data_IF_704535468433
#
_entry.id   IF_704535468433
#
_cell.length_a   1.000
_cell.length_b   1.000
_cell.length_c   1.000
_cell.angle_alpha   90.00
_cell.angle_beta   90.00
_cell.angle_gamma   90.00
#
_symmetry.space_group_name_H-M   'P 1'
#
loop_
_entity.id
_entity.type
_entity.pdbx_description
1 polymer ?
#
# COMPACT_ATOMS: atom_id res chain seq x y z
N UNK A 1 -1.13 -0.61 -13.46
CA UNK A 1 -1.51 1.31 -13.06
C UNK A 1 -2.47 1.36 -13.81
N UNK A 2 -3.72 2.15 -12.61
CA UNK A 2 -4.68 2.48 -13.34
C UNK A 2 -4.94 3.36 -14.44
N UNK A 3 -5.76 3.24 -15.26
CA UNK A 3 -5.87 4.05 -16.28
C UNK A 3 -6.82 4.86 -15.76
N UNK A 4 -6.80 6.16 -16.62
CA UNK A 4 -7.11 7.13 -16.26
C UNK A 4 -8.51 8.24 -16.10
N UNK A 5 -9.46 6.69 -16.83
CA UNK A 5 -10.75 6.60 -16.71
C UNK A 5 -11.22 5.72 -15.42
N UNK A 6 -10.56 5.00 -14.88
CA UNK A 6 -10.87 4.59 -13.80
C UNK A 6 -10.21 5.30 -12.59
N UNK A 7 -8.48 6.26 -12.79
CA UNK A 7 -8.74 7.07 -11.72
C UNK A 7 -9.78 8.01 -11.54
N UNK A 8 -10.76 8.81 -12.87
CA UNK A 8 -11.77 9.61 -12.70
C UNK A 8 -12.91 8.89 -11.94
N UNK A 9 -13.37 7.86 -12.25
CA UNK A 9 -14.50 6.79 -11.78
C UNK A 9 -14.07 6.82 -10.22
N UNK A 10 -12.77 6.45 -9.89
CA UNK A 10 -12.33 6.63 -8.58
C UNK A 10 -12.97 7.59 -7.65
N UNK A 11 -12.50 8.78 -8.38
CA UNK A 11 -12.63 10.23 -7.50
C UNK A 11 -14.18 11.09 -7.63
N UNK A 12 -14.95 10.23 -8.47
CA UNK A 12 -16.40 10.60 -8.08
C UNK A 12 -16.91 9.93 -6.93
N UNK A 13 -16.51 8.74 -6.60
CA UNK A 13 -17.29 7.54 -5.74
C UNK A 13 -16.77 8.22 -4.38
N UNK A 14 -15.56 8.55 -4.61
CA UNK A 14 -14.68 8.95 -3.17
C UNK A 14 -15.41 10.62 -2.99
N UNK A 15 -15.94 11.21 -3.96
CA UNK A 15 -16.36 12.41 -3.64
C UNK A 15 -17.68 12.17 -2.94
N UNK A 16 -18.51 11.19 -3.30
CA UNK A 16 -19.85 10.63 -3.19
C UNK A 16 -19.37 10.63 -1.27
N UNK A 17 -18.89 9.53 -1.17
CA UNK A 17 -18.54 8.93 0.02
C UNK A 17 -18.34 9.83 0.96
N UNK A 18 -17.61 11.21 0.96
CA UNK A 18 -17.11 11.95 1.54
C UNK A 18 -17.98 13.37 1.58
N UNK A 19 -18.64 13.33 0.97
CA UNK A 19 -19.36 15.01 0.53
C UNK A 19 -20.48 15.42 1.50
N UNK A 20 -20.69 14.50 2.65
CA UNK A 20 -21.56 15.32 3.61
C UNK A 20 -20.43 15.34 5.32
N UNK A 21 -19.31 15.02 5.08
CA UNK A 21 -18.09 15.05 6.20
C UNK A 21 -17.51 16.14 5.77
N UNK A 22 -17.31 16.88 4.50
CA UNK A 22 -16.00 18.21 4.09
C UNK A 22 -16.69 19.16 3.58
N UNK A 23 -16.13 20.45 3.41
CA UNK A 23 -16.52 20.95 3.00
C UNK A 23 -16.38 21.23 1.37
N UNK A 24 -16.71 21.69 0.10
CA UNK A 24 -16.07 21.82 -0.79
C UNK A 24 -15.06 21.56 -1.13
N UNK A 25 -14.25 22.64 -1.20
CA UNK A 25 -12.79 22.86 -1.02
C UNK A 25 -11.81 21.69 -0.28
N UNK A 26 -12.18 21.69 1.03
CA UNK A 26 -11.62 20.26 1.26
C UNK A 26 -11.92 18.98 1.00
N UNK A 27 -12.64 18.42 0.41
CA UNK A 27 -13.53 17.97 -0.15
C UNK A 27 -12.66 17.39 -1.61
N UNK A 28 -12.24 18.31 -2.40
CA UNK A 28 -11.19 18.17 -3.55
C UNK A 28 -9.98 18.10 -3.39
N UNK A 29 -9.52 18.66 -2.18
CA UNK A 29 -8.08 18.63 -1.66
C UNK A 29 -7.79 17.27 -1.16
N UNK A 30 -8.84 16.81 -0.53
CA UNK A 30 -8.71 15.13 -0.03
C UNK A 30 -8.75 14.15 -0.68
N UNK A 31 -9.66 14.19 -1.67
CA UNK A 31 -9.93 13.13 -3.02
C UNK A 31 -8.78 13.31 -3.63
N UNK A 32 -8.12 14.63 -4.24
CA UNK A 32 -6.95 14.65 -5.00
C UNK A 32 -5.99 13.74 -4.19
N UNK A 33 -5.84 14.29 -3.19
CA UNK A 33 -4.58 13.69 -1.87
C UNK A 33 -4.63 11.88 -2.20
N UNK A 34 -6.06 11.49 -2.11
CA UNK A 34 -6.08 10.09 -1.82
C UNK A 34 -6.01 8.89 -2.96
N UNK A 35 -6.48 9.92 -4.32
CA UNK A 35 -5.97 9.14 -5.78
C UNK A 35 -4.80 9.43 -6.30
N UNK A 36 -3.84 10.59 -5.93
CA UNK A 36 -2.22 10.90 -5.90
C UNK A 36 -1.57 9.15 -5.06
N UNK A 37 -0.76 9.12 -6.41
CA UNK A 37 0.06 8.29 -6.66
C UNK A 37 1.34 8.03 -7.14
N UNK A 38 2.17 7.37 -6.53
CA UNK A 38 3.91 7.70 -7.65
C UNK A 38 4.15 5.86 -8.06
N UNK A 39 4.42 6.02 -9.00
CA UNK A 39 5.10 4.90 -9.27
C UNK A 39 6.71 4.87 -9.22
N UNK A 40 7.07 4.08 -8.66
CA UNK A 40 8.70 3.94 -8.49
C UNK A 40 8.91 2.54 -9.06
N UNK A 41 10.48 3.18 -10.17
CA UNK A 41 10.63 2.33 -11.37
C UNK A 41 11.55 1.21 -10.51
N UNK A 42 11.94 0.38 -11.06
CA UNK A 42 13.18 -0.72 -10.90
C UNK A 42 14.60 -0.22 -10.59
N UNK A 43 15.18 0.03 -9.74
CA UNK A 43 16.59 0.23 -9.68
C UNK A 43 17.63 -0.90 -9.73
N UNK A 44 18.36 -0.24 -10.29
CA UNK A 44 19.36 -1.75 -10.66
C UNK A 44 19.40 -2.59 -9.32
N UNK A 45 20.01 -1.31 -8.03
CA UNK A 45 20.43 -2.23 -6.75
C UNK A 45 19.21 -2.49 -6.09
N UNK A 46 17.54 -2.31 -6.67
CA UNK A 46 16.74 -3.19 -5.81
C UNK A 46 16.64 -4.71 -5.45
N UNK A 47 17.44 -5.09 -6.38
CA UNK A 47 17.53 -6.57 -6.70
C UNK A 47 18.67 -7.01 -5.66
N UNK A 48 18.77 -6.82 -3.99
CA UNK A 48 19.85 -7.01 -3.59
C UNK A 48 19.36 -8.27 -2.83
N UNK A 49 20.06 -8.94 -3.17
CA UNK A 49 20.66 -10.58 -2.79
C UNK A 49 20.65 -10.45 -1.45
N UNK A 50 20.12 -11.93 -0.87
CA UNK A 50 19.95 -11.61 0.62
C UNK A 50 21.52 -11.78 0.97
N UNK A 51 22.10 -12.26 0.15
CA UNK A 51 23.69 -12.37 0.71
C UNK A 51 24.81 -10.92 0.35
N UNK A 52 23.66 -9.68 0.47
CA UNK A 52 24.61 -8.64 0.45
C UNK A 52 24.28 -8.04 1.98
N UNK A 53 22.95 -8.66 2.37
CA UNK A 53 22.66 -8.23 3.89
C UNK A 53 22.44 -9.23 4.56
N UNK A 54 23.70 -10.77 5.01
CA UNK A 54 23.82 -11.42 5.86
C UNK A 54 22.45 -12.67 6.22
N UNK A 55 21.46 -12.32 4.93
CA UNK A 55 20.56 -13.15 4.82
C UNK A 55 19.65 -12.76 5.77
N UNK A 56 19.68 -11.20 6.34
CA UNK A 56 18.56 -10.56 7.06
C UNK A 56 17.50 -9.79 6.78
N UNK A 57 17.00 -10.53 5.84
CA UNK A 57 15.53 -9.75 5.12
C UNK A 57 14.53 -10.63 4.35
N UNK A 58 13.23 -10.40 4.28
CA UNK A 58 12.62 -10.83 3.01
C UNK A 58 12.05 -10.00 1.69
N UNK A 59 12.22 -11.33 0.64
CA UNK A 59 12.31 -10.29 -0.38
C UNK A 59 10.68 -10.31 -0.74
N UNK A 60 10.33 -9.44 -1.43
CA UNK A 60 8.79 -9.03 -1.97
C UNK A 60 8.47 -8.26 -3.10
N UNK A 61 7.53 -8.41 -3.75
CA UNK A 61 7.67 -8.22 -5.36
C UNK A 61 5.98 -7.37 -5.25
N UNK A 62 5.50 -6.63 -6.45
CA UNK A 62 4.45 -6.30 -6.37
C UNK A 62 3.84 -5.86 -5.06
N UNK A 63 4.80 -4.68 -5.00
CA UNK A 63 4.18 -3.46 -3.44
C UNK A 63 3.96 -2.79 -3.85
N UNK A 64 3.25 -2.35 -2.86
CA UNK A 64 3.00 -1.00 -2.91
C UNK A 64 3.56 -0.08 -0.58
N UNK A 65 3.82 1.13 -1.06
CA UNK A 65 3.90 1.93 0.13
C UNK A 65 2.64 2.58 0.21
N UNK A 66 2.40 2.04 1.86
CA UNK A 66 1.06 2.64 2.00
C UNK A 66 0.82 3.90 2.87
N UNK A 67 0.60 5.07 2.34
CA UNK A 67 0.80 6.39 3.05
C UNK A 67 -0.92 6.51 3.56
N UNK A 68 -0.91 6.80 5.39
CA UNK A 68 -2.39 6.59 5.61
C UNK A 68 -2.45 7.98 6.09
N UNK A 69 -3.26 9.07 5.52
CA UNK A 69 -3.39 10.42 5.39
C UNK A 69 -4.53 11.04 6.04
N UNK A 70 -5.23 10.71 7.03
CA UNK A 70 -6.41 10.94 7.80
C UNK A 70 -6.25 10.66 9.03
N UNK A 71 -5.07 10.55 9.50
CA UNK A 71 -4.55 10.61 10.75
C UNK A 71 -3.51 11.69 11.58
N UNK A 72 -3.75 12.24 12.07
CA UNK A 72 -2.72 13.16 13.14
C UNK A 72 -1.41 12.61 13.36
N UNK A 73 -1.00 11.58 12.67
CA UNK A 73 0.66 11.38 12.43
C UNK A 73 1.15 10.18 11.41
N UNK A 74 1.88 10.96 10.64
CA UNK A 74 1.76 9.90 9.53
C UNK A 74 2.68 8.29 10.02
N UNK A 75 1.89 7.94 9.02
CA UNK A 75 1.55 6.56 9.04
C UNK A 75 2.10 5.70 8.01
N UNK A 76 3.34 4.86 7.64
CA UNK A 76 3.75 4.18 6.47
C UNK A 76 3.43 2.91 6.46
N UNK A 77 2.78 1.99 5.41
CA UNK A 77 2.79 0.72 5.59
C UNK A 77 3.52 -0.30 4.45
N UNK A 78 4.13 -1.21 4.26
CA UNK A 78 4.36 -2.46 3.07
C UNK A 78 3.19 -3.24 3.07
N UNK A 79 2.60 -3.49 1.77
CA UNK A 79 1.79 -4.43 1.38
C UNK A 79 2.79 -4.92 0.43
N UNK A 80 2.61 -5.99 0.30
CA UNK A 80 2.84 -6.72 -1.45
C UNK A 80 2.28 -7.77 -1.62
N UNK A 81 2.12 -8.02 -2.77
CA UNK A 81 0.87 -9.36 -3.30
C UNK A 81 1.28 -10.64 -3.53
N UNK A 82 3.16 -10.26 -3.07
CA UNK A 82 3.99 -11.61 -3.05
C UNK A 82 5.37 -11.96 -2.66
N UNK A 83 5.52 -12.57 -1.27
CA UNK A 83 6.33 -12.75 -0.81
C UNK A 83 7.40 -13.78 -1.87
N UNK A 84 8.63 -13.89 -1.98
CA UNK A 84 9.51 -13.99 -2.72
C UNK A 84 10.61 -14.80 -1.61
N UNK A 85 10.75 -14.44 -0.35
CA UNK A 85 11.68 -15.19 0.12
C UNK A 85 11.42 -14.76 1.74
N UNK A 86 11.23 -15.60 2.61
CA UNK A 86 11.51 -14.84 4.09
C UNK A 86 12.54 -15.86 5.01
N UNK A 87 13.38 -15.23 5.01
CA UNK A 87 14.23 -15.38 6.22
C UNK A 87 14.43 -16.22 7.39
N UNK A 88 12.99 -15.66 7.80
CA UNK A 88 12.06 -16.04 9.58
C UNK A 88 11.61 -17.53 9.37
N UNK A 89 11.39 -17.73 8.16
CA UNK A 89 10.33 -18.96 7.38
C UNK A 89 8.77 -18.77 8.39
N UNK A 90 8.43 -17.57 8.01
CA UNK A 90 6.70 -17.21 8.60
C UNK A 90 5.58 -17.65 7.80
N UNK A 91 6.41 -16.95 6.33
CA UNK A 91 5.83 -17.54 4.97
C UNK A 91 6.17 -18.09 4.16
N UNK A 92 5.48 -18.34 3.20
CA UNK A 92 5.99 -19.24 2.00
C UNK A 92 6.17 -18.66 0.43
N UNK A 93 6.55 -18.44 -0.29
CA UNK A 93 6.47 -18.09 -1.73
C UNK A 93 5.39 -17.57 -1.94
N UNK A 94 4.82 -16.66 -2.60
CA UNK A 94 3.68 -16.36 -3.27
C UNK A 94 2.72 -15.77 -2.43
N UNK A 95 3.33 -16.00 -0.77
CA UNK A 95 2.04 -15.36 0.20
C UNK A 95 2.25 -13.49 0.43
N UNK A 96 0.75 -13.44 0.37
CA UNK A 96 0.84 -12.08 0.60
C UNK A 96 1.76 -11.49 1.51
N UNK A 97 1.96 -9.63 1.84
CA UNK A 97 2.81 -9.57 3.01
C UNK A 97 2.27 -8.12 3.36
N UNK A 98 1.50 -7.78 4.74
CA UNK A 98 0.77 -7.14 5.70
C UNK A 98 2.29 -6.44 6.42
N UNK A 99 2.58 -5.53 6.53
CA UNK A 99 3.83 -4.97 7.71
C UNK A 99 2.81 -4.47 8.82
N UNK A 100 3.45 -4.02 9.65
CA UNK A 100 3.59 -3.15 10.89
C UNK A 100 4.04 -1.44 10.31
N UNK A 101 4.05 -1.04 11.00
CA UNK A 101 4.51 0.59 10.73
C UNK A 101 5.95 0.29 10.13
N UNK A 102 6.46 1.14 9.32
CA UNK A 102 7.29 1.45 8.54
C UNK A 102 8.23 2.17 9.55
N UNK A 103 9.41 1.75 10.04
CA UNK A 103 10.34 2.68 10.50
C UNK A 103 11.30 3.41 9.73
N UNK A 104 11.82 2.87 8.84
CA UNK A 104 12.71 3.53 7.66
C UNK A 104 12.27 2.72 6.61
N UNK A 105 12.44 4.24 5.36
CA UNK A 105 12.18 3.53 4.04
C UNK A 105 13.66 4.10 3.15
N UNK A 106 14.09 3.56 2.82
CA UNK A 106 15.47 3.45 2.06
C UNK A 106 15.02 3.17 0.29
N UNK A 107 14.24 4.59 -0.47
CA UNK A 107 13.98 4.20 -1.70
C UNK A 107 15.27 3.94 -2.92
N UNK A 108 16.37 4.61 -2.56
CA UNK A 108 17.02 4.52 -3.29
C UNK A 108 17.27 3.07 -3.45
N UNK A 109 18.04 2.21 -2.33
CA UNK A 109 18.44 0.49 -2.13
C UNK A 109 16.97 -0.36 -1.84
N UNK A 110 15.91 0.21 -2.22
CA UNK A 110 14.73 -0.71 -1.85
C UNK A 110 14.68 -1.39 -0.62
N UNK A 111 15.03 -0.46 0.34
CA UNK A 111 14.86 -1.06 1.53
C UNK A 111 13.55 -0.67 2.85
N UNK A 112 12.97 -1.34 3.19
CA UNK A 112 11.62 -1.26 3.79
C UNK A 112 12.22 -1.81 5.22
N UNK A 113 12.46 -0.99 6.42
CA UNK A 113 12.70 -1.32 7.64
C UNK A 113 11.40 -1.45 8.36
N UNK A 114 11.18 -2.30 9.01
CA UNK A 114 10.04 -2.42 10.42
C UNK A 114 10.75 -2.43 11.47
N UNK A 115 9.91 -2.96 13.02
CA UNK A 115 10.49 -2.84 13.95
C UNK A 115 11.15 -4.14 14.20
N UNK A 116 10.66 -5.05 13.60
CA UNK A 116 10.59 -6.59 13.95
C UNK A 116 11.68 -6.90 12.46
N UNK A 117 11.30 -6.76 11.04
CA UNK A 117 11.64 -7.37 9.53
C UNK A 117 12.56 -6.08 8.88
N UNK A 118 13.10 -6.76 8.42
CA UNK A 118 14.03 -5.80 6.66
C UNK A 118 13.21 -6.80 5.52
N UNK A 119 12.47 -5.62 4.75
CA UNK A 119 12.36 -6.05 3.43
C UNK A 119 12.78 -5.61 2.29
N UNK A 120 13.08 -6.20 1.20
CA UNK A 120 14.07 -6.01 0.18
C UNK A 120 12.94 -6.18 -0.94
N UNK A 121 12.66 -4.80 -1.42
CA UNK A 121 11.56 -4.33 -2.77
C UNK A 121 12.49 -5.06 -4.00
N UNK A 122 11.66 -5.60 -4.50
CA UNK A 122 12.41 -6.49 -5.83
C UNK A 122 11.10 -6.17 -7.02
N UNK A 123 11.23 -5.67 -8.32
CA UNK A 123 10.64 -5.29 -9.30
C UNK A 123 10.16 -3.72 -8.93
N UNK A 124 9.32 -3.20 -9.57
CA UNK A 124 8.43 -2.04 -9.74
C UNK A 124 7.66 -1.92 -8.51
N UNK A 125 7.05 -0.49 -8.03
CA UNK A 125 6.30 -0.82 -7.12
C UNK A 125 5.33 0.67 -7.35
N UNK A 126 4.33 1.02 -6.23
CA UNK A 126 4.05 1.92 -5.84
C UNK A 126 4.11 2.85 -4.67
N UNK A 127 3.79 3.95 -4.48
CA UNK A 127 3.29 4.77 -3.31
C UNK A 127 2.02 5.45 -3.41
N UNK A 128 1.13 4.84 -2.30
CA UNK A 128 -0.43 5.50 -2.64
C UNK A 128 -0.65 6.10 -1.62
N UNK A 129 -2.00 6.51 -1.15
CA UNK A 129 -2.51 7.48 0.11
C UNK A 129 -3.91 6.46 0.21
N UNK A 130 -3.99 6.20 1.57
CA UNK A 130 -5.23 5.49 1.79
C UNK A 130 -5.65 6.31 3.23
N UNK A 131 -7.06 5.91 3.56
CA UNK A 131 -7.72 6.19 4.48
C UNK A 131 -6.93 5.38 5.76
N UNK A 132 -7.49 5.78 6.67
CA UNK A 132 -7.35 4.15 8.34
C UNK A 132 -8.09 2.91 7.55
N UNK A 133 -9.54 3.27 7.04
CA UNK A 133 -10.10 2.46 7.14
C UNK A 133 -10.12 1.81 5.76
N UNK A 134 -9.83 2.17 4.61
CA UNK A 134 -8.90 1.48 3.84
C UNK A 134 -8.11 0.85 3.81
N UNK A 135 -6.95 1.17 4.73
CA UNK A 135 -5.82 0.31 5.10
C UNK A 135 -6.11 -1.09 5.85
N UNK A 136 -7.21 -0.60 6.65
CA UNK A 136 -8.25 -1.89 7.74
C UNK A 136 -8.49 -3.07 6.91
N UNK A 137 -9.04 -2.68 5.75
CA UNK A 137 -10.28 -3.29 4.81
C UNK A 137 -8.93 -3.94 3.33
N UNK A 138 -8.23 -2.99 3.67
CA UNK A 138 -6.17 -4.13 2.61
C UNK A 138 -6.15 -5.26 3.28
N UNK A 139 -6.30 -5.12 4.65
CA UNK A 139 -5.64 -6.15 5.85
C UNK A 139 -6.54 -7.14 5.67
N UNK A 140 -8.09 -7.06 5.94
CA UNK A 140 -8.90 -7.75 5.83
C UNK A 140 -9.25 -8.73 4.79
N UNK A 141 -9.18 -8.29 3.46
CA UNK A 141 -9.42 -9.05 2.12
C UNK A 141 -8.29 -9.38 1.80
N UNK A 142 -7.29 -8.90 2.10
CA UNK A 142 -5.87 -9.35 1.53
C UNK A 142 -5.76 -8.66 0.07
N UNK A 143 -5.94 -7.64 -0.20
CA UNK A 143 -5.74 -7.13 -1.50
C UNK A 143 -4.94 -5.54 -1.27
N UNK A 144 -4.15 -5.34 -2.76
CA UNK A 144 -3.77 -3.90 -3.02
C UNK A 144 -5.31 -2.50 -2.92
N UNK A 145 -4.67 -1.63 -2.79
CA UNK A 145 -6.01 -0.56 -2.70
C UNK A 145 -6.45 -0.81 -3.68
N UNK A 146 -6.54 -0.22 -5.14
CA UNK A 146 -6.98 -0.08 -6.08
C UNK A 146 -8.28 -1.38 -6.30
N UNK A 147 -7.99 -2.27 -5.49
CA UNK A 147 -8.63 -3.74 -5.48
C UNK A 147 -10.28 -3.00 -4.80
N UNK A 148 -9.46 -2.83 -3.45
CA UNK A 148 -10.37 -2.14 -2.51
C UNK A 148 -11.44 -1.04 -2.85
N UNK A 149 -11.14 0.08 -3.04
CA UNK A 149 -11.73 1.04 -3.70
C UNK A 149 -12.66 0.27 -5.30
N UNK A 150 -12.02 -0.84 -6.13
CA UNK A 150 -13.07 -1.17 -6.89
C UNK A 150 -14.37 -1.98 -6.71
N UNK A 151 -13.75 -2.82 -5.27
CA UNK A 151 -14.84 -3.58 -5.00
C UNK A 151 -15.72 -2.67 -4.25
N UNK A 152 -15.05 -1.76 -4.01
CA UNK A 152 -16.43 -0.66 -2.82
C UNK A 152 -17.31 0.41 -3.64
N UNK A 153 -16.59 0.75 -4.81
CA UNK A 153 -17.30 1.17 -5.89
C UNK A 153 -18.86 0.23 -6.48
N UNK A 154 -17.86 -0.47 -6.90
CA UNK A 154 -19.02 -2.10 -7.63
C UNK A 154 -19.45 -2.53 -7.31
N UNK A 155 -19.55 -2.95 -5.76
CA UNK A 155 -20.09 -3.88 -5.13
C UNK A 155 -21.18 -3.42 -3.65
N UNK A 156 -20.30 -2.15 -3.24
CA UNK A 156 -20.85 -1.38 -2.06
C UNK A 156 -19.83 -1.50 -0.94
N UNK A 157 -20.20 -1.04 0.16
CA UNK A 157 -18.83 -0.73 1.46
C UNK A 157 -18.40 -2.13 1.98
N UNK A 158 -17.32 -2.76 1.38
CA UNK A 158 -17.08 -3.89 2.52
C UNK A 158 -17.04 -3.38 3.95
N UNK A 159 -17.83 -4.11 4.73
CA UNK A 159 -18.13 -4.12 6.48
C UNK A 159 -16.99 -5.13 7.09
N UNK A 160 -16.26 -4.69 8.18
CA UNK A 160 -15.11 -5.59 9.29
C UNK A 160 -15.83 -6.31 9.25
N UNK A 161 -15.83 -8.30 9.59
CA UNK A 161 -15.92 -9.16 9.81
C UNK A 161 -16.26 -9.43 11.27
N UNK A 162 -15.41 -7.59 11.98
CA UNK A 162 -15.27 -8.05 13.22
C UNK A 162 -16.44 -6.87 13.63
N UNK A 163 -17.09 -6.34 13.48
CA UNK A 163 -17.97 -6.05 13.58
C UNK A 163 -19.53 -6.66 14.55
#
# INVERSE_FOLDING_TARGET
MLDHNEIQKQKVHLREQHRDKLSSTALEDFVTKLCTYYLIKPQPCWAIHEKDIDGRASIVRKWQIVNVVDTKVAMRFLFSEMLVSDYKNRGIFGDYVFTSLIEYFDIENGLVKTKNTLYCLDGEGEEVNATLLEFSKMRAIKQPLHMVRAIERDVGTIQDPTD
#
